data_IF_313989893288
#
_entry.id   IF_313989893288
#
_cell.length_a   1.000
_cell.length_b   1.000
_cell.length_c   1.000
_cell.angle_alpha   90.00
_cell.angle_beta   90.00
_cell.angle_gamma   90.00
#
_symmetry.space_group_name_H-M   'P 1'
#
loop_
_entity.id
_entity.type
_entity.pdbx_description
1 polymer ?
#
# COMPACT_ATOMS: atom_id res chain seq x y z
N UNK A 1 -69.33 0.20 44.03
CA UNK A 1 -68.34 0.63 43.08
C UNK A 1 -66.77 0.32 42.72
N UNK A 2 -66.75 -0.16 41.79
CA UNK A 2 -65.18 -1.01 41.35
C UNK A 2 -64.31 -0.76 41.26
N UNK A 3 -63.04 -0.43 41.96
CA UNK A 3 -62.08 0.15 41.88
C UNK A 3 -60.74 -1.09 40.94
N UNK A 4 -61.25 -0.05 39.45
CA UNK A 4 -60.02 -0.94 38.67
C UNK A 4 -58.21 -0.57 39.01
N UNK A 5 -57.87 -1.43 39.02
CA UNK A 5 -56.40 -1.05 39.21
C UNK A 5 -54.83 -2.19 37.82
N UNK A 6 -55.21 -0.51 37.28
CA UNK A 6 -54.16 -1.01 36.34
C UNK A 6 -52.81 -1.03 36.73
N UNK A 7 -52.29 -2.51 36.13
CA UNK A 7 -51.01 -2.77 36.30
C UNK A 7 -50.41 -2.51 34.87
N UNK A 8 -49.37 -1.89 35.13
CA UNK A 8 -48.48 -0.98 34.29
C UNK A 8 -47.51 -2.42 34.54
N UNK A 9 -47.56 -3.17 33.50
CA UNK A 9 -46.21 -3.86 32.89
C UNK A 9 -45.20 -3.56 32.51
N UNK A 10 -44.44 -3.25 32.76
CA UNK A 10 -42.74 -2.42 32.73
C UNK A 10 -42.21 -3.95 31.65
N UNK A 11 -42.13 -3.66 30.29
CA UNK A 11 -41.56 -4.40 29.59
C UNK A 11 -39.93 -4.48 29.54
N UNK A 12 -39.00 -4.33 30.31
CA UNK A 12 -37.92 -4.19 30.14
C UNK A 12 -37.12 -5.22 28.82
N UNK A 13 -36.88 -5.09 27.62
CA UNK A 13 -36.50 -5.34 26.47
C UNK A 13 -34.85 -4.93 26.81
N UNK A 14 -34.28 -6.17 27.60
CA UNK A 14 -32.83 -6.46 27.64
C UNK A 14 -32.23 -6.72 26.14
N UNK A 15 -31.55 -5.40 25.02
CA UNK A 15 -31.14 -5.75 24.25
C UNK A 15 -29.88 -5.87 24.53
N UNK A 16 -29.20 -7.81 24.23
CA UNK A 16 -28.24 -8.19 24.38
C UNK A 16 -27.08 -7.32 23.28
N UNK A 17 -26.47 -6.47 23.13
CA UNK A 17 -25.84 -6.06 22.44
C UNK A 17 -24.34 -6.92 22.74
N UNK A 18 -24.30 -7.35 21.23
CA UNK A 18 -23.27 -8.65 21.20
C UNK A 18 -22.23 -7.65 21.14
N UNK A 19 -20.92 -7.24 22.18
CA UNK A 19 -20.14 -6.49 22.34
C UNK A 19 -19.13 -7.36 21.02
N UNK A 20 -19.10 -6.62 19.91
CA UNK A 20 -18.20 -6.36 19.02
C UNK A 20 -16.29 -6.60 19.86
N UNK A 21 -16.16 -7.89 19.65
CA UNK A 21 -14.56 -8.35 20.35
C UNK A 21 -13.31 -7.58 18.80
N UNK A 22 -12.81 -6.54 20.07
CA UNK A 22 -12.26 -5.55 19.18
C UNK A 22 -10.34 -6.50 19.01
N UNK A 23 -10.53 -6.70 17.25
CA UNK A 23 -8.95 -7.22 16.98
C UNK A 23 -7.79 -6.59 17.95
N UNK A 24 -6.70 -6.85 18.43
CA UNK A 24 -5.42 -6.59 18.56
C UNK A 24 -4.77 -6.69 17.72
N UNK A 25 -3.64 -5.53 17.26
CA UNK A 25 -2.97 -6.12 15.55
C UNK A 25 -1.31 -5.61 16.48
N UNK A 26 -0.80 -6.24 16.21
CA UNK A 26 0.86 -6.35 16.40
C UNK A 26 1.60 -5.49 14.93
N UNK A 27 2.70 -4.47 14.85
CA UNK A 27 3.13 -4.54 13.56
C UNK A 27 4.14 -5.41 13.07
N UNK A 28 4.46 -5.05 12.21
CA UNK A 28 5.30 -5.42 11.82
C UNK A 28 6.81 -5.06 11.43
N UNK A 29 8.00 -4.79 11.50
CA UNK A 29 8.92 -3.74 11.49
C UNK A 29 9.42 -3.93 9.80
N UNK A 30 9.47 -3.02 9.09
CA UNK A 30 10.70 -3.08 7.99
C UNK A 30 10.84 -4.92 6.78
N UNK A 31 9.47 -5.01 6.90
CA UNK A 31 8.88 -6.57 5.84
C UNK A 31 8.92 -5.91 4.46
N UNK A 32 9.00 -4.84 4.06
CA UNK A 32 8.89 -4.17 2.75
C UNK A 32 9.76 -4.02 2.14
N UNK A 33 10.68 -4.33 2.11
CA UNK A 33 12.23 -4.14 1.40
C UNK A 33 12.44 -2.65 1.76
N UNK A 34 11.82 -1.81 1.90
CA UNK A 34 11.79 -0.69 2.08
C UNK A 34 11.68 0.41 3.43
N UNK A 35 12.01 1.29 4.11
CA UNK A 35 11.82 1.61 5.31
C UNK A 35 12.92 1.41 6.80
N UNK A 36 13.35 2.26 7.58
CA UNK A 36 14.52 2.44 8.33
C UNK A 36 13.89 2.57 9.97
N UNK A 37 14.89 1.78 10.35
CA UNK A 37 15.18 2.59 11.77
C UNK A 37 15.96 4.15 11.84
N UNK A 38 14.83 5.05 11.79
CA UNK A 38 15.57 6.26 11.49
C UNK A 38 16.51 6.65 13.11
N UNK A 39 17.48 6.13 13.03
CA UNK A 39 18.57 5.89 13.78
C UNK A 39 19.72 7.14 13.58
N UNK A 40 20.73 7.53 14.42
CA UNK A 40 21.72 7.87 14.03
C UNK A 40 22.84 7.50 13.06
N UNK A 41 22.94 6.58 13.31
CA UNK A 41 23.43 5.60 12.62
C UNK A 41 23.16 5.21 10.96
N UNK A 42 21.68 5.37 10.99
CA UNK A 42 20.90 5.55 9.22
C UNK A 42 21.24 7.03 8.99
N UNK A 43 21.33 7.80 9.88
CA UNK A 43 21.39 9.06 9.37
C UNK A 43 22.65 9.56 8.56
N UNK A 44 23.81 9.22 9.58
CA UNK A 44 25.42 8.73 9.10
C UNK A 44 25.14 8.02 7.84
N UNK A 45 25.15 6.29 8.17
CA UNK A 45 25.15 5.78 6.55
C UNK A 45 24.36 6.84 5.26
N UNK A 46 23.25 6.94 5.27
CA UNK A 46 22.59 8.14 4.22
C UNK A 46 23.41 9.14 3.87
N UNK A 47 23.91 9.81 4.56
CA UNK A 47 24.37 10.99 4.19
C UNK A 47 25.99 10.38 3.62
N UNK A 48 26.36 9.51 3.42
CA UNK A 48 27.97 8.70 3.15
C UNK A 48 27.31 7.77 1.88
N UNK A 49 26.27 7.44 1.66
CA UNK A 49 25.78 6.92 -0.05
C UNK A 49 25.41 8.59 -0.46
N UNK A 50 24.87 9.34 -0.33
CA UNK A 50 24.56 10.54 -0.85
C UNK A 50 25.96 11.16 -1.80
N UNK A 51 27.31 11.39 -0.94
CA UNK A 51 28.26 11.61 -1.16
C UNK A 51 29.06 10.75 -1.72
N UNK A 52 28.89 9.60 -2.05
CA UNK A 52 29.38 8.33 -2.79
C UNK A 52 28.30 8.70 -3.66
N UNK A 53 27.11 9.01 -3.71
CA UNK A 53 26.80 9.31 -5.61
C UNK A 53 27.24 10.45 -6.27
N UNK A 54 27.24 11.54 -5.27
CA UNK A 54 28.10 12.88 -6.11
C UNK A 54 29.46 12.40 -6.86
N UNK A 55 30.38 11.58 -6.06
CA UNK A 55 31.74 11.07 -6.05
C UNK A 55 31.66 9.89 -7.58
N UNK A 56 30.69 9.32 -7.67
CA UNK A 56 30.86 8.28 -8.59
C UNK A 56 29.23 7.75 -9.88
N UNK A 57 28.98 8.91 -10.50
CA UNK A 57 27.86 9.09 -10.87
C UNK A 57 28.03 8.23 -12.34
N UNK A 58 29.28 7.58 -12.86
CA UNK A 58 28.96 7.12 -13.94
C UNK A 58 29.67 5.59 -13.42
N UNK A 59 29.60 5.05 -12.42
CA UNK A 59 30.37 3.68 -12.46
C UNK A 59 29.74 3.60 -10.59
N UNK A 60 28.35 3.38 -10.67
CA UNK A 60 27.95 3.30 -8.77
C UNK A 60 28.31 1.63 -8.41
N UNK A 61 28.85 1.03 -7.85
CA UNK A 61 28.98 0.46 -6.94
C UNK A 61 27.48 0.00 -5.84
N UNK A 62 26.48 -0.61 -6.13
CA UNK A 62 25.17 -0.93 -5.63
C UNK A 62 25.56 -1.64 -4.71
N UNK A 63 26.45 -2.51 -4.46
CA UNK A 63 26.84 -3.67 -3.06
C UNK A 63 27.43 -2.52 -2.36
N UNK A 64 28.08 -1.82 -2.61
CA UNK A 64 28.63 -0.98 -1.68
C UNK A 64 27.35 -0.14 -0.90
N UNK A 65 26.46 0.52 -1.56
CA UNK A 65 25.19 1.46 -1.52
C UNK A 65 24.11 0.23 -0.65
N UNK A 66 23.85 -0.64 -0.58
CA UNK A 66 23.42 -1.81 -0.25
C UNK A 66 23.87 -2.15 1.45
N UNK A 67 24.83 -2.01 1.42
CA UNK A 67 25.21 -1.81 2.88
C UNK A 67 25.59 -0.97 3.53
N UNK A 68 25.20 -0.12 3.26
CA UNK A 68 24.70 1.47 4.21
C UNK A 68 22.89 1.59 4.46
N UNK A 69 22.43 0.72 3.54
CA UNK A 69 21.02 0.65 3.94
C UNK A 69 20.22 1.68 2.90
N UNK A 70 20.97 1.62 2.23
CA UNK A 70 20.86 2.77 0.67
C UNK A 70 20.74 1.90 -0.89
N UNK A 71 19.34 2.53 -1.81
CA UNK A 71 19.40 1.77 -2.58
C UNK A 71 19.02 2.73 -3.69
N UNK A 72 18.61 2.03 -5.16
CA UNK A 72 18.22 2.93 -6.72
C UNK A 72 16.89 3.57 -6.03
N UNK A 73 15.86 3.21 -5.12
CA UNK A 73 14.92 4.11 -5.29
C UNK A 73 15.00 4.57 -3.96
N UNK A 74 16.02 5.20 -3.08
CA UNK A 74 16.34 5.64 -1.87
C UNK A 74 16.50 7.28 -2.03
N UNK A 75 14.81 7.91 -1.86
CA UNK A 75 14.80 9.28 -2.09
C UNK A 75 15.31 10.37 -1.09
N UNK A 76 14.56 11.07 -0.30
CA UNK A 76 14.81 11.48 0.95
C UNK A 76 15.20 10.61 2.53
N UNK A 77 15.91 11.16 2.84
CA UNK A 77 16.20 10.59 4.40
C UNK A 77 14.51 10.25 5.30
N UNK A 78 14.05 10.94 5.32
CA UNK A 78 13.02 11.28 6.15
C UNK A 78 11.54 10.63 5.09
N UNK A 79 11.79 10.29 3.91
CA UNK A 79 10.83 10.41 2.72
C UNK A 79 10.40 8.90 2.86
N UNK A 80 9.35 8.32 3.72
CA UNK A 80 8.34 6.81 3.93
C UNK A 80 7.94 6.61 2.45
N UNK A 81 8.44 6.84 1.38
CA UNK A 81 7.98 6.16 0.54
C UNK A 81 8.94 5.78 -0.89
N UNK A 82 10.24 6.62 -0.85
CA UNK A 82 11.49 6.89 -1.82
C UNK A 82 10.60 7.45 -3.45
N UNK A 83 11.57 6.94 -4.42
CA UNK A 83 10.67 7.20 -5.51
C UNK A 83 10.26 6.33 -6.12
N UNK A 84 9.74 5.17 -5.33
CA UNK A 84 9.04 4.12 -6.45
C UNK A 84 7.82 4.28 -6.30
N UNK A 85 6.99 3.12 -6.95
CA UNK A 85 5.93 2.41 -7.00
C UNK A 85 5.00 2.99 -5.78
N UNK A 86 4.08 3.71 -5.46
CA UNK A 86 3.26 3.51 -4.16
C UNK A 86 1.48 3.35 -4.54
N UNK A 87 1.00 3.30 -3.53
CA UNK A 87 -0.48 2.62 -4.35
C UNK A 87 -1.25 3.94 -4.42
N UNK A 88 -0.39 5.29 -3.49
CA UNK A 88 -0.95 6.74 -4.14
C UNK A 88 -0.93 7.09 -5.42
N UNK A 89 -0.06 6.14 -6.21
CA UNK A 89 0.14 6.35 -7.64
C UNK A 89 -0.97 6.15 -8.61
N UNK A 90 -1.88 5.49 -7.79
CA UNK A 90 -3.56 5.38 -8.25
C UNK A 90 -4.90 5.64 -7.90
N UNK A 91 -4.56 7.06 -7.76
CA UNK A 91 -5.83 7.46 -6.47
C UNK A 91 -5.86 7.01 -5.10
N UNK A 92 -5.28 6.08 -4.82
CA UNK A 92 -5.43 5.44 -2.91
C UNK A 92 -5.69 6.52 -2.36
N UNK A 93 -4.70 8.00 -2.41
CA UNK A 93 -4.69 8.69 -1.38
C UNK A 93 -6.07 9.36 -0.67
N UNK A 94 -6.52 9.52 0.41
CA UNK A 94 -7.16 10.36 0.72
C UNK A 94 -7.82 11.86 0.49
N UNK A 95 -8.90 12.27 0.61
CA UNK A 95 -9.34 13.30 -0.50
C UNK A 95 -9.81 13.90 1.11
N UNK A 96 -8.91 14.11 2.21
CA UNK A 96 -9.16 15.01 3.59
C UNK A 96 -9.00 14.91 4.74
N UNK A 97 -8.26 15.48 5.59
CA UNK A 97 -7.56 14.74 6.52
C UNK A 97 -8.29 15.63 7.76
N UNK A 98 -8.53 15.33 8.95
CA UNK A 98 -8.66 16.20 10.00
C UNK A 98 -8.81 16.31 11.21
N UNK A 99 -8.17 16.45 12.41
CA UNK A 99 -7.94 16.07 13.35
C UNK A 99 -8.92 16.88 14.66
N UNK A 100 -9.01 16.08 16.10
CA UNK A 100 -10.02 16.64 16.98
C UNK A 100 -9.17 17.88 17.35
N UNK A 101 -7.91 18.24 17.67
CA UNK A 101 -7.04 18.99 17.83
C UNK A 101 -5.64 18.91 17.15
N UNK A 102 -5.07 20.36 17.51
CA UNK A 102 -3.65 20.47 17.11
C UNK A 102 -2.72 21.64 18.13
N UNK A 103 -1.36 21.56 18.40
CA UNK A 103 -0.50 21.92 19.32
C UNK A 103 -0.31 23.35 18.16
N UNK A 104 -0.25 24.63 18.44
CA UNK A 104 -0.11 25.50 18.04
C UNK A 104 1.19 25.95 17.33
N UNK A 105 1.41 26.33 16.56
CA UNK A 105 3.00 26.66 15.48
C UNK A 105 3.76 27.62 16.76
N UNK A 106 5.23 26.60 16.40
CA UNK A 106 6.05 27.37 17.17
C UNK A 106 7.17 27.44 16.40
N UNK A 107 8.10 28.87 16.24
CA UNK A 107 9.04 29.53 15.18
C UNK A 107 8.00 28.99 13.90
N UNK A 108 9.28 28.35 12.99
CA UNK A 108 8.97 27.61 11.52
C UNK A 108 8.12 26.42 11.91
N UNK A 109 7.90 25.75 13.26
CA UNK A 109 7.70 24.50 13.15
C UNK A 109 5.97 24.54 13.18
N UNK A 110 5.23 24.23 12.88
CA UNK A 110 3.76 23.56 12.60
C UNK A 110 3.36 22.10 12.70
N UNK A 111 1.88 21.92 13.26
CA UNK A 111 2.01 20.72 14.06
C UNK A 111 0.84 20.33 13.00
N UNK A 112 -0.16 20.82 12.05
CA UNK A 112 -0.82 20.48 11.72
C UNK A 112 -1.49 18.76 11.08
N UNK A 113 -2.35 18.24 11.01
CA UNK A 113 -2.76 17.09 10.60
C UNK A 113 -2.50 16.98 9.23
N UNK A 114 -2.28 17.68 8.33
CA UNK A 114 -1.81 17.68 6.92
C UNK A 114 -0.02 16.99 6.63
N UNK A 115 0.18 17.06 8.10
CA UNK A 115 1.45 16.75 8.31
C UNK A 115 1.49 14.93 8.24
N UNK A 116 0.70 14.45 8.66
CA UNK A 116 0.50 13.16 8.73
C UNK A 116 0.10 11.88 7.06
N UNK A 117 0.13 13.25 6.17
CA UNK A 117 0.33 12.50 4.88
C UNK A 117 1.29 13.35 3.77
N UNK A 118 2.06 14.75 4.50
CA UNK A 118 3.02 15.32 3.18
C UNK A 118 4.29 14.52 2.89
N UNK A 119 4.70 12.94 2.96
CA UNK A 119 5.50 12.35 3.04
C UNK A 119 6.82 12.80 3.57
N UNK A 120 6.43 13.26 4.82
CA UNK A 120 7.96 13.73 5.37
C UNK A 120 7.59 13.33 7.01
N UNK A 121 8.41 12.13 7.24
CA UNK A 121 8.12 11.86 8.56
C UNK A 121 9.15 12.42 9.46
N UNK A 122 9.32 13.87 9.23
CA UNK A 122 9.79 14.84 10.03
C UNK A 122 9.16 15.70 10.63
N UNK A 123 7.77 16.17 9.81
CA UNK A 123 7.05 16.80 10.47
C UNK A 123 5.71 16.06 10.87
N UNK A 124 5.56 16.27 12.51
CA UNK A 124 4.16 15.62 12.86
C UNK A 124 2.77 16.58 12.87
N UNK A 125 2.07 15.66 12.85
CA UNK A 125 0.70 16.18 13.87
C UNK A 125 1.10 15.89 15.49
N UNK A 126 0.74 17.10 16.10
CA UNK A 126 0.89 17.06 17.34
C UNK A 126 -0.33 17.52 18.35
N UNK A 127 -0.80 17.03 19.00
CA UNK A 127 -2.08 16.89 19.77
C UNK A 127 -1.99 18.60 20.24
N UNK A 128 -3.49 19.36 20.56
CA UNK A 128 -3.52 20.33 21.37
C UNK A 128 -3.67 20.43 22.90
N UNK A 129 -4.17 19.35 22.94
CA UNK A 129 -4.96 19.36 24.11
C UNK A 129 -3.87 19.76 25.44
N UNK A 130 -4.21 19.61 26.91
CA UNK A 130 -3.24 19.46 28.03
C UNK A 130 -3.57 17.77 28.40
N UNK A 131 -2.51 17.46 28.63
CA UNK A 131 -2.38 16.40 28.77
C UNK A 131 -1.38 15.21 28.08
N UNK A 132 -1.38 13.85 27.62
CA UNK A 132 -1.15 12.96 27.03
C UNK A 132 -2.12 12.78 25.65
N UNK A 133 -3.18 13.51 25.28
CA UNK A 133 -3.87 13.62 24.14
C UNK A 133 -4.73 12.10 24.08
N UNK A 134 -5.26 11.86 25.30
CA UNK A 134 -5.70 10.36 25.17
C UNK A 134 -7.35 10.75 24.85
N UNK A 135 -8.13 10.01 23.81
CA UNK A 135 -9.20 10.17 22.95
C UNK A 135 -9.05 11.32 21.78
N UNK A 136 -7.76 12.16 22.00
CA UNK A 136 -7.72 12.80 20.25
C UNK A 136 -7.57 11.65 19.37
N UNK A 137 -7.85 12.47 18.32
CA UNK A 137 -7.71 11.68 16.97
C UNK A 137 -7.63 12.48 15.86
N UNK A 138 -7.24 11.22 14.71
CA UNK A 138 -7.29 11.97 13.27
C UNK A 138 -7.99 11.45 12.32
N UNK A 139 -8.64 11.48 11.14
CA UNK A 139 -9.85 10.98 10.51
C UNK A 139 -9.44 11.45 8.80
N UNK A 140 -8.90 10.12 8.28
CA UNK A 140 -9.06 10.25 6.93
C UNK A 140 -9.79 10.08 5.82
N UNK A 141 -10.52 11.03 5.06
CA UNK A 141 -11.91 10.56 4.17
C UNK A 141 -11.05 10.36 2.92
N UNK A 142 -11.85 8.63 2.23
CA UNK A 142 -11.40 8.63 1.10
C UNK A 142 -12.39 8.56 0.07
N UNK A 143 -12.49 8.60 -1.22
CA UNK A 143 -13.46 8.49 -2.40
C UNK A 143 -14.16 7.62 -2.29
N UNK A 144 -15.53 7.48 -2.77
CA UNK A 144 -16.21 5.53 -3.01
C UNK A 144 -14.61 5.27 -4.30
N UNK A 145 -14.98 4.12 -4.34
CA UNK A 145 -14.20 3.06 -5.06
C UNK A 145 -12.52 3.37 -5.21
N UNK A 146 -12.11 4.15 -3.66
CA UNK A 146 -10.69 4.08 -3.98
C UNK A 146 -10.04 3.12 -3.63
N UNK A 147 -9.00 2.54 -4.42
CA UNK A 147 -8.32 1.47 -4.16
C UNK A 147 -8.08 1.08 -2.61
N UNK A 148 -8.55 -0.83 -2.72
CA UNK A 148 -8.48 -1.20 -1.58
C UNK A 148 -7.30 -1.14 -0.49
N UNK A 149 -7.40 -0.42 0.56
CA UNK A 149 -6.30 -0.81 1.41
C UNK A 149 -6.26 -1.70 2.67
N UNK A 150 -5.28 -2.30 2.26
CA UNK A 150 -4.47 -3.58 3.38
C UNK A 150 -3.52 -3.25 4.33
N UNK A 151 -2.73 -2.28 3.80
CA UNK A 151 -2.19 -2.07 4.94
C UNK A 151 -1.62 -0.25 5.64
N UNK A 152 -2.02 -0.23 6.89
CA UNK A 152 -1.48 0.74 7.65
C UNK A 152 -0.13 1.16 7.88
N UNK A 153 0.48 1.91 7.38
CA UNK A 153 2.27 2.32 8.08
C UNK A 153 2.10 3.58 9.17
N UNK A 154 2.73 3.28 9.75
CA UNK A 154 2.52 4.86 11.10
C UNK A 154 4.10 4.76 11.48
N UNK A 155 4.85 6.21 11.42
CA UNK A 155 6.15 6.50 12.54
C UNK A 155 4.91 7.34 13.57
N UNK A 156 5.26 7.07 14.53
CA UNK A 156 5.08 7.44 16.16
C UNK A 156 6.34 8.29 16.58
N UNK A 157 5.79 9.36 17.12
CA UNK A 157 6.36 10.46 18.20
C UNK A 157 7.15 11.28 16.79
N UNK A 158 7.34 12.30 17.44
CA UNK A 158 8.35 13.78 16.78
C UNK A 158 9.39 13.10 15.77
N UNK A 159 9.38 12.69 14.74
CA UNK A 159 10.51 11.90 14.02
C UNK A 159 11.77 12.64 13.65
N UNK A 160 11.89 14.25 13.93
CA UNK A 160 12.85 14.93 13.56
C UNK A 160 14.47 14.49 13.87
N UNK A 161 14.18 14.11 15.01
CA UNK A 161 15.87 13.82 15.88
C UNK A 161 15.27 13.33 16.67
N UNK A 162 16.75 12.31 17.06
CA UNK A 162 16.12 11.45 18.52
C UNK A 162 16.01 12.16 20.11
N UNK A 163 16.63 13.54 19.86
CA UNK A 163 16.07 14.31 20.99
C UNK A 163 14.95 14.69 20.95
N UNK A 164 14.09 15.11 19.69
CA UNK A 164 12.73 15.38 19.71
C UNK A 164 11.93 14.51 20.44
N UNK A 165 12.28 13.04 19.82
CA UNK A 165 11.51 12.01 19.41
C UNK A 165 11.35 11.37 21.12
N UNK A 166 12.04 11.70 21.85
CA UNK A 166 12.53 11.09 23.32
C UNK A 166 11.74 11.97 24.48
N UNK A 167 11.96 13.38 23.88
CA UNK A 167 11.51 14.94 24.84
C UNK A 167 9.61 14.49 24.55
N UNK A 168 9.18 13.88 23.90
CA UNK A 168 7.96 14.38 23.40
C UNK A 168 7.22 12.76 23.43
N UNK A 169 5.80 12.92 23.84
CA UNK A 169 5.25 11.65 23.76
C UNK A 169 5.13 10.86 22.52
N UNK A 170 4.35 9.38 22.79
CA UNK A 170 4.61 8.75 21.19
C UNK A 170 3.36 7.81 21.79
N UNK A 171 2.54 7.43 20.55
CA UNK A 171 1.46 7.01 20.96
C UNK A 171 2.00 5.21 20.50
N UNK A 172 1.41 4.80 21.70
CA UNK A 172 1.39 3.05 22.33
C UNK A 172 0.22 2.41 21.81
N UNK A 173 -0.97 3.05 21.93
CA UNK A 173 -2.23 2.43 21.03
C UNK A 173 -3.08 3.02 20.34
N UNK A 174 -3.26 2.94 19.14
CA UNK A 174 -3.89 3.54 18.10
C UNK A 174 -5.70 2.78 18.44
N UNK A 175 -6.37 3.25 18.52
CA UNK A 175 -8.10 2.61 18.37
C UNK A 175 -8.34 3.12 16.89
N UNK A 176 -8.57 1.91 15.98
CA UNK A 176 -9.05 2.51 14.37
C UNK A 176 -10.89 2.08 14.18
N UNK A 177 -11.11 3.08 13.60
CA UNK A 177 -12.54 3.16 13.17
C UNK A 177 -12.21 2.98 11.66
N UNK A 178 -13.21 2.52 10.95
CA UNK A 178 -13.59 2.04 9.61
C UNK A 178 -15.39 2.59 9.32
N UNK A 179 -15.51 3.48 8.84
CA UNK A 179 -16.56 3.61 8.35
C UNK A 179 -17.81 4.22 10.16
N UNK A 180 -17.16 4.09 10.63
CA UNK A 180 -17.41 5.10 11.71
C UNK A 180 -17.89 4.24 13.18
N UNK A 181 -16.98 2.83 12.66
CA UNK A 181 -17.32 1.45 13.34
C UNK A 181 -15.35 1.16 14.16
N UNK A 182 -15.67 0.87 15.16
CA UNK A 182 -14.01 0.36 15.71
C UNK A 182 -13.90 -0.97 15.18
N UNK A 183 -12.52 -1.28 14.71
CA UNK A 183 -12.53 -2.55 14.04
C UNK A 183 -11.57 -3.17 14.88
N UNK A 184 -10.30 -2.41 15.31
CA UNK A 184 -8.88 -2.75 15.97
C UNK A 184 -8.21 -1.73 16.27
N UNK A 185 -7.53 -2.28 17.46
CA UNK A 185 -6.55 -1.61 17.71
C UNK A 185 -5.24 -2.14 17.60
N UNK A 186 -4.60 -0.74 17.24
CA UNK A 186 -2.72 -0.82 16.78
C UNK A 186 -2.20 -0.60 17.89
N UNK A 187 -1.27 -2.11 18.27
CA UNK A 187 -0.13 -2.06 19.25
C UNK A 187 1.08 -1.32 18.99
N UNK A 188 1.70 -0.06 18.66
CA UNK A 188 2.83 0.50 18.31
C UNK A 188 3.50 0.00 19.50
N UNK A 189 4.94 -0.37 19.17
CA UNK A 189 6.13 -0.25 19.57
C UNK A 189 6.96 0.71 19.99
N UNK A 190 8.02 1.06 20.97
CA UNK A 190 8.29 2.43 21.45
C UNK A 190 9.83 2.45 20.30
N UNK A 191 9.47 2.24 19.11
CA UNK A 191 10.49 2.65 18.57
C UNK A 191 10.52 3.95 17.49
N UNK A 192 12.04 4.54 16.75
CA UNK A 192 11.72 5.56 16.27
C UNK A 192 11.74 5.11 14.77
N UNK A 193 10.50 4.00 13.89
CA UNK A 193 10.66 3.24 12.73
C UNK A 193 9.00 3.43 12.23
N UNK A 194 9.16 3.08 10.74
CA UNK A 194 7.84 2.79 10.28
C UNK A 194 7.44 0.90 10.91
N UNK A 195 5.87 1.20 11.04
CA UNK A 195 5.72 0.15 11.59
C UNK A 195 4.10 -0.26 11.08
N UNK A 196 4.26 -1.69 10.19
CA UNK A 196 2.95 -1.70 9.40
C UNK A 196 2.31 -2.59 9.91
N UNK A 197 0.95 -2.62 9.57
CA UNK A 197 0.06 -2.94 9.79
C UNK A 197 -1.05 -3.79 9.04
N UNK A 198 -0.95 -5.30 9.24
CA UNK A 198 -1.77 -5.83 8.10
C UNK A 198 -3.44 -5.65 8.26
N UNK A 199 -4.30 -5.31 7.39
CA UNK A 199 -6.24 -4.97 8.07
C UNK A 199 -6.80 -6.12 6.65
N UNK A 200 -7.85 -5.93 7.22
CA UNK A 200 -8.73 -6.71 5.87
C UNK A 200 -8.60 -5.89 4.71
N UNK A 201 -8.93 -6.57 3.83
CA UNK A 201 -8.91 -5.27 2.17
C UNK A 201 -10.32 -4.24 2.19
N UNK A 202 -9.81 -3.09 2.40
CA UNK A 202 -11.05 -2.16 2.78
C UNK A 202 -11.42 -1.06 1.80
N UNK A 203 -12.69 -0.93 1.10
CA UNK A 203 -12.84 -0.21 0.49
C UNK A 203 -14.26 0.52 0.36
N UNK A 204 -14.88 1.84 0.14
CA UNK A 204 -16.45 1.79 -0.32
C UNK A 204 -17.31 1.78 -1.83
N UNK A 205 -17.52 1.22 -2.06
CA UNK A 205 -17.79 0.52 -3.72
C UNK A 205 -18.96 2.60 -4.10
N UNK A 206 -19.21 2.72 -2.85
CA UNK A 206 -20.75 3.58 -3.23
C UNK A 206 -20.53 5.13 -3.05
N UNK A 207 -20.27 5.24 -1.84
CA UNK A 207 -19.86 6.78 -0.98
C UNK A 207 -18.40 6.32 -0.32
N UNK A 208 -18.43 8.02 -0.54
CA UNK A 208 -16.96 7.79 0.52
C UNK A 208 -17.42 7.59 1.96
N UNK A 209 -16.07 7.85 2.51
CA UNK A 209 -15.75 6.69 3.82
C UNK A 209 -14.85 7.37 4.30
N UNK A 210 -14.76 7.23 5.72
CA UNK A 210 -13.51 7.49 6.51
C UNK A 210 -12.99 6.37 7.49
N UNK A 211 -11.64 6.49 7.39
CA UNK A 211 -10.87 6.02 9.02
C UNK A 211 -10.19 6.73 9.59
N UNK A 212 -10.65 6.25 11.28
CA UNK A 212 -10.19 7.24 12.06
C UNK A 212 -9.18 6.55 12.88
N UNK A 213 -8.30 7.43 13.35
CA UNK A 213 -6.99 6.86 14.66
C UNK A 213 -7.48 7.32 15.94
N UNK A 214 -7.68 6.92 16.71
CA UNK A 214 -7.91 7.52 18.25
C UNK A 214 -6.83 7.33 19.45
N UNK A 215 -6.23 8.04 20.04
CA UNK A 215 -4.92 7.77 20.94
C UNK A 215 -5.53 7.07 22.24
N UNK A 216 -5.41 5.96 22.24
CA UNK A 216 -6.06 5.01 23.50
C UNK A 216 -4.73 4.74 24.59
N UNK A 217 -3.52 4.65 24.00
CA UNK A 217 -2.58 4.66 25.31
C UNK A 217 -1.30 5.14 24.90
N UNK A 218 -0.48 5.77 25.63
CA UNK A 218 0.86 6.78 25.09
C UNK A 218 2.29 6.14 25.76
N UNK A 219 3.25 5.80 25.55
CA UNK A 219 4.70 6.00 25.60
C UNK A 219 4.80 7.62 26.22
N UNK A 220 5.57 8.09 27.36
CA UNK A 220 5.56 9.47 28.36
C UNK A 220 6.78 9.78 27.38
N UNK A 221 6.99 11.44 27.11
CA UNK A 221 8.32 12.21 26.94
C UNK A 221 9.16 12.03 27.76
N UNK A 222 10.33 13.00 27.82
CA UNK A 222 10.92 12.68 29.02
C UNK A 222 10.85 14.45 29.95
N UNK A 223 10.16 15.28 28.37
CA UNK A 223 10.03 16.85 29.00
C UNK A 223 8.27 16.92 28.56
N UNK A 224 7.96 16.59 27.71
CA UNK A 224 6.46 17.16 27.46
C UNK A 224 5.56 15.94 27.46
N UNK A 225 4.71 16.22 27.47
CA UNK A 225 3.03 15.36 27.52
C UNK A 225 2.25 15.38 26.01
N UNK A 226 2.64 16.36 25.28
CA UNK A 226 2.90 16.42 23.91
C UNK A 226 2.56 15.10 23.12
N UNK A 227 1.54 14.46 22.83
CA UNK A 227 1.61 13.69 21.77
C UNK A 227 1.61 13.96 20.37
N UNK A 228 2.84 13.08 19.72
CA UNK A 228 3.05 13.52 18.70
C UNK A 228 3.10 11.98 17.41
N UNK A 229 2.28 12.27 15.83
CA UNK A 229 2.68 11.12 15.39
C UNK A 229 3.43 12.12 13.56
N UNK A 230 4.30 11.15 13.74
CA UNK A 230 5.31 11.62 12.58
C UNK A 230 4.61 11.50 11.06
N UNK A 231 3.53 10.14 10.93
CA UNK A 231 3.16 10.11 9.55
C UNK A 231 2.43 8.88 9.74
N UNK A 232 1.07 9.08 8.80
CA UNK A 232 0.15 8.15 8.63
C UNK A 232 -0.32 7.61 7.18
N UNK A 233 0.18 6.89 6.75
CA UNK A 233 0.28 6.56 5.45
C UNK A 233 0.08 5.03 5.25
N UNK A 234 -0.71 4.69 3.82
CA UNK A 234 -1.26 3.34 3.44
C UNK A 234 -0.85 2.29 2.36
N UNK A 235 -1.03 1.33 2.12
CA UNK A 235 -0.69 0.54 1.28
C UNK A 235 -1.39 -0.18 1.04
N UNK A 236 -1.78 -1.16 -0.27
CA UNK A 236 -2.94 -1.60 -0.70
C UNK A 236 -3.01 -2.50 -2.20
N UNK A 237 -4.35 -2.96 -2.49
CA UNK A 237 -4.58 -3.95 -4.13
C UNK A 237 -5.12 -2.88 -4.52
N UNK A 238 -5.23 -3.25 -5.99
CA UNK A 238 -5.88 -2.82 -6.96
C UNK A 238 -5.21 -1.74 -8.10
N UNK A 239 -3.63 -1.94 -7.99
CA UNK A 239 -2.97 -0.80 -8.31
C UNK A 239 -2.09 -1.68 -9.29
N UNK A 240 -2.54 -2.66 -9.92
CA UNK A 240 -1.55 -3.51 -10.95
C UNK A 240 -2.15 -3.74 -11.59
N UNK A 241 -2.31 -3.29 -12.99
CA UNK A 241 -2.48 -2.55 -14.80
C UNK A 241 -1.40 -2.50 -15.47
N UNK A 242 -2.37 -2.64 -16.90
CA UNK A 242 -1.86 -2.37 -18.14
C UNK A 242 -1.85 -1.12 -18.32
N UNK A 243 -0.94 -0.34 -18.96
CA UNK A 243 -1.39 0.93 -19.69
C UNK A 243 -2.61 0.71 -21.26
N UNK A 244 -3.26 1.51 -21.18
CA UNK A 244 -4.46 1.39 -22.00
C UNK A 244 -3.99 1.25 -23.42
N UNK A 245 -5.08 0.30 -24.21
CA UNK A 245 -4.13 0.05 -25.32
C UNK A 245 -3.44 -1.19 -25.46
N UNK A 246 -2.81 -1.82 -24.39
CA UNK A 246 -2.21 -3.33 -24.68
C UNK A 246 -3.65 -4.23 -24.94
N UNK A 247 -3.30 -5.21 -26.31
CA UNK A 247 -3.19 -6.17 -26.66
C UNK A 247 -3.72 -7.60 -25.67
N UNK A 248 -4.88 -7.64 -25.61
CA UNK A 248 -5.55 -9.35 -24.41
C UNK A 248 -5.85 -10.15 -26.01
N UNK A 249 -5.36 -11.37 -25.93
CA UNK A 249 -5.84 -11.97 -26.32
C UNK A 249 -7.23 -12.89 -26.44
N UNK A 250 -8.08 -12.81 -27.03
CA UNK A 250 -9.35 -13.51 -26.90
C UNK A 250 -9.03 -15.36 -26.74
N UNK A 251 -9.95 -16.20 -26.69
CA UNK A 251 -10.19 -17.03 -26.86
C UNK A 251 -10.47 -17.74 -28.25
N UNK A 252 -10.81 -17.05 -29.43
CA UNK A 252 -10.96 -16.90 -30.72
C UNK A 252 -9.69 -16.75 -31.20
N UNK A 253 -8.66 -16.08 -30.64
CA UNK A 253 -7.43 -15.86 -31.03
C UNK A 253 -7.55 -14.22 -31.81
N UNK A 254 -8.33 -13.36 -31.78
CA UNK A 254 -8.26 -12.43 -32.23
C UNK A 254 -7.55 -11.32 -30.92
N UNK A 255 -7.69 -10.13 -30.86
CA UNK A 255 -7.49 -9.30 -29.73
C UNK A 255 -8.41 -8.17 -29.62
N UNK A 256 -8.30 -7.86 -28.17
CA UNK A 256 -9.15 -6.52 -27.69
C UNK A 256 -8.17 -5.80 -26.87
N UNK A 257 -8.62 -4.55 -26.54
CA UNK A 257 -7.68 -3.49 -25.78
C UNK A 257 -8.42 -4.17 -24.70
N UNK A 258 -7.47 -3.88 -23.74
CA UNK A 258 -7.59 -3.89 -22.28
C UNK A 258 -8.51 -3.26 -21.82
N UNK A 259 -8.60 -1.66 -21.83
CA UNK A 259 -9.94 -1.03 -21.85
C UNK A 259 -11.20 -1.68 -22.23
N UNK A 260 -11.41 -2.49 -23.27
CA UNK A 260 -12.89 -2.59 -23.83
C UNK A 260 -13.18 -4.29 -23.11
N UNK A 261 -12.17 -4.96 -22.38
CA UNK A 261 -12.46 -6.22 -21.61
C UNK A 261 -13.63 -6.01 -20.93
N UNK A 262 -14.59 -6.67 -20.69
CA UNK A 262 -15.43 -6.79 -19.87
C UNK A 262 -15.84 -8.58 -18.93
N UNK A 263 -16.81 -8.45 -17.70
CA UNK A 263 -17.13 -9.66 -17.34
C UNK A 263 -18.09 -10.47 -18.56
N UNK A 264 -17.43 -11.73 -18.62
CA UNK A 264 -18.48 -12.75 -19.61
C UNK A 264 -17.52 -12.24 -20.88
N UNK A 265 -16.89 -11.68 -21.16
CA UNK A 265 -15.04 -11.59 -22.45
C UNK A 265 -14.45 -13.17 -21.59
N UNK A 266 -14.42 -13.66 -22.94
CA UNK A 266 -13.68 -15.07 -23.33
C UNK A 266 -12.41 -15.02 -23.53
N UNK A 267 -11.43 -14.79 -23.05
CA UNK A 267 -9.92 -15.00 -23.26
C UNK A 267 -8.83 -15.57 -23.33
N UNK A 268 -7.50 -15.41 -24.23
CA UNK A 268 -6.83 -17.01 -23.90
C UNK A 268 -6.19 -16.71 -22.69
N UNK A 269 -6.36 -17.63 -21.50
CA UNK A 269 -5.61 -17.91 -20.19
C UNK A 269 -4.19 -18.83 -20.59
N UNK A 270 -3.26 -18.57 -19.48
CA UNK A 270 -2.36 -19.52 -19.55
C UNK A 270 -2.76 -20.52 -17.81
N UNK A 271 -1.98 -21.84 -17.88
CA UNK A 271 -1.62 -22.42 -16.80
C UNK A 271 -0.53 -22.44 -16.41
N UNK A 272 -0.25 -21.93 -15.00
CA UNK A 272 1.78 -22.11 -15.41
C UNK A 272 2.25 -23.91 -14.61
N UNK A 273 1.27 -24.22 -14.11
CA UNK A 273 1.42 -25.80 -13.27
C UNK A 273 1.53 -26.36 -14.34
N UNK A 274 0.64 -26.30 -15.48
CA UNK A 274 0.35 -27.27 -17.10
C UNK A 274 1.43 -26.57 -17.84
N UNK A 275 1.67 -25.07 -17.97
CA UNK A 275 2.16 -25.12 -18.84
C UNK A 275 0.98 -25.13 -20.53
N UNK A 276 -0.07 -24.84 -20.17
CA UNK A 276 -1.36 -25.22 -21.35
C UNK A 276 -2.01 -23.77 -21.62
N UNK A 277 -2.22 -23.47 -22.66
CA UNK A 277 -3.04 -22.25 -22.99
C UNK A 277 -4.74 -23.38 -22.68
N UNK A 278 -5.37 -22.88 -22.36
CA UNK A 278 -6.94 -22.46 -22.30
C UNK A 278 -7.82 -21.44 -22.16
N UNK A 279 -9.25 -21.23 -22.84
CA UNK A 279 -10.07 -20.51 -22.98
C UNK A 279 -10.59 -20.42 -21.34
N UNK A 280 -10.67 -18.89 -21.20
CA UNK A 280 -11.41 -18.94 -19.38
C UNK A 280 -11.99 -17.24 -19.98
N UNK A 281 -13.26 -17.21 -18.89
CA UNK A 281 -14.35 -16.30 -18.91
C UNK A 281 -13.64 -15.66 -17.76
N UNK A 282 -13.63 -13.93 -18.16
CA UNK A 282 -13.48 -12.77 -17.24
C UNK A 282 -14.51 -12.50 -16.17
N UNK A 283 -13.78 -12.42 -15.20
CA UNK A 283 -15.37 -12.64 -14.21
C UNK A 283 -15.37 -11.40 -13.11
N UNK A 284 -14.18 -10.69 -13.36
CA UNK A 284 -13.52 -9.39 -12.99
C UNK A 284 -13.11 -8.30 -13.42
N UNK A 285 -13.01 -7.28 -13.64
CA UNK A 285 -11.58 -6.67 -14.13
C UNK A 285 -11.57 -5.01 -13.00
N UNK A 286 -10.46 -4.34 -13.21
CA UNK A 286 -10.47 -3.39 -12.11
C UNK A 286 -9.86 -2.09 -13.52
N UNK A 287 -9.97 -1.14 -13.17
CA UNK A 287 -9.39 -0.30 -13.66
C UNK A 287 -9.05 1.75 -12.82
N UNK A 288 -7.84 2.10 -12.99
CA UNK A 288 -6.97 2.91 -12.39
C UNK A 288 -6.12 3.53 -12.52
N UNK A 289 -5.92 4.93 -12.41
CA UNK A 289 -5.11 5.84 -13.23
C UNK A 289 -3.33 5.45 -12.50
N UNK A 290 -2.80 5.14 -13.09
CA UNK A 290 -1.63 5.26 -12.15
C UNK A 290 -0.53 5.76 -12.75
N UNK A 291 0.37 6.93 -12.63
CA UNK A 291 1.68 7.49 -12.68
C UNK A 291 2.80 6.98 -13.19
N UNK A 292 2.98 5.72 -12.38
CA UNK A 292 4.73 4.93 -12.19
C UNK A 292 4.22 4.27 -13.17
N UNK A 293 4.51 3.27 -14.38
CA UNK A 293 4.74 2.62 -15.18
C UNK A 293 5.91 1.98 -15.83
N UNK A 294 6.39 0.55 -16.17
CA UNK A 294 7.14 0.14 -16.13
C UNK A 294 6.62 -0.08 -17.95
N UNK A 295 7.93 -0.02 -18.77
CA UNK A 295 7.62 -0.59 -20.05
C UNK A 295 8.96 -1.22 -20.07
N UNK A 296 8.68 -2.75 -20.63
CA UNK A 296 9.41 -3.69 -21.06
C UNK A 296 10.16 -3.86 -22.39
N UNK A 297 10.88 -3.49 -22.77
CA UNK A 297 11.51 -3.72 -24.25
C UNK A 297 12.05 -5.33 -24.86
N UNK A 298 11.13 -5.66 -25.67
CA UNK A 298 12.10 -7.15 -26.11
C UNK A 298 12.63 -7.30 -27.29
N UNK A 299 13.28 -8.49 -27.49
CA UNK A 299 14.16 -8.68 -28.66
C UNK A 299 13.96 -8.48 -29.78
N UNK A 300 12.32 -8.57 -30.15
CA UNK A 300 11.78 -8.52 -31.64
C UNK A 300 11.12 -7.13 -31.48
N UNK A 301 11.49 -6.37 -30.46
CA UNK A 301 10.99 -4.87 -30.53
C UNK A 301 9.88 -4.69 -30.11
N UNK A 302 9.21 -5.43 -29.68
CA UNK A 302 7.69 -5.70 -29.24
C UNK A 302 8.02 -4.88 -27.62
N UNK A 303 6.73 -4.03 -27.22
CA UNK A 303 6.56 -4.03 -25.65
C UNK A 303 5.79 -3.85 -25.22
N UNK A 304 5.51 -4.10 -23.76
CA UNK A 304 4.45 -4.00 -22.42
C UNK A 304 4.67 -2.83 -21.69
N UNK A 305 3.60 -2.36 -21.65
CA UNK A 305 3.62 -1.15 -19.87
C UNK A 305 2.80 -1.52 -19.29
N UNK A 306 3.26 -1.67 -17.74
CA UNK A 306 2.40 -2.52 -16.82
C UNK A 306 2.99 -1.22 -15.44
N UNK A 307 2.48 -1.63 -14.58
CA UNK A 307 2.81 -1.08 -12.95
C UNK A 307 4.17 -2.31 -12.87
N UNK A 308 4.79 -2.08 -11.68
CA UNK A 308 6.50 -2.34 -11.60
C UNK A 308 5.26 -3.76 -10.90
N UNK A 309 4.70 -4.21 -9.90
CA UNK A 309 4.64 -5.32 -9.14
C UNK A 309 3.69 -6.28 -10.27
N UNK A 310 3.21 -5.78 -11.35
CA UNK A 310 2.55 -6.74 -12.31
C UNK A 310 3.41 -7.85 -12.99
N UNK A 311 3.24 -9.06 -12.63
CA UNK A 311 3.89 -10.41 -12.83
C UNK A 311 3.98 -10.84 -14.46
N UNK A 312 5.16 -11.05 -15.02
CA UNK A 312 5.31 -11.49 -15.59
C UNK A 312 6.25 -12.65 -15.86
N UNK A 313 5.30 -13.95 -16.76
CA UNK A 313 6.35 -15.16 -16.76
C UNK A 313 7.13 -15.40 -17.46
N UNK A 314 8.05 -15.95 -16.90
CA UNK A 314 9.74 -15.94 -17.30
C UNK A 314 9.52 -18.29 -17.28
N UNK A 315 10.96 -18.62 -17.99
CA UNK A 315 11.11 -19.49 -18.05
C UNK A 315 11.49 -20.31 -17.02
N UNK A 316 11.87 -19.40 -15.82
CA UNK A 316 12.09 -19.81 -14.21
C UNK A 316 11.16 -19.64 -13.40
N UNK A 317 10.01 -18.98 -14.00
CA UNK A 317 8.60 -18.53 -13.00
C UNK A 317 8.21 -17.23 -13.08
N UNK A 318 7.16 -16.97 -12.02
CA UNK A 318 6.91 -15.72 -12.45
C UNK A 318 7.68 -14.83 -11.68
N UNK A 319 8.40 -13.01 -12.49
CA UNK A 319 8.58 -12.44 -12.05
C UNK A 319 8.10 -10.87 -12.50
N UNK A 320 8.92 -9.91 -11.58
CA UNK A 320 8.52 -8.47 -11.63
C UNK A 320 9.44 -7.50 -11.22
N UNK A 321 8.97 -6.33 -11.54
CA UNK A 321 10.11 -5.40 -11.06
C UNK A 321 10.38 -4.89 -9.08
N UNK A 322 9.02 -5.66 -8.78
CA UNK A 322 8.52 -5.94 -7.16
C UNK A 322 8.01 -6.58 -6.82
N UNK A 323 8.73 -7.82 -6.63
CA UNK A 323 8.56 -9.15 -6.46
C UNK A 323 7.28 -9.02 -4.76
N UNK A 324 7.87 -8.58 -3.80
CA UNK A 324 7.59 -8.08 -2.31
C UNK A 324 5.88 -7.98 -2.56
N UNK A 325 5.85 -6.76 -3.39
CA UNK A 325 4.33 -6.12 -3.85
C UNK A 325 3.16 -7.39 -4.91
N UNK A 326 4.44 -7.84 -5.75
CA UNK A 326 3.53 -9.04 -5.92
C UNK A 326 3.02 -10.54 -5.16
N UNK A 327 3.67 -11.05 -4.71
CA UNK A 327 3.29 -11.75 -3.34
C UNK A 327 2.15 -11.46 -2.81
N UNK A 328 1.87 -10.30 -2.64
CA UNK A 328 0.27 -10.47 -1.98
C UNK A 328 -0.91 -11.16 -2.81
N UNK A 329 -0.79 -11.39 -3.88
CA UNK A 329 -1.81 -11.79 -4.87
C UNK A 329 -1.59 -13.32 -4.85
N UNK A 330 -2.54 -14.27 -5.36
CA UNK A 330 -3.43 -15.46 -5.22
C UNK A 330 -2.12 -16.39 -6.02
N UNK A 331 -1.49 -17.24 -5.92
CA UNK A 331 -0.60 -17.50 -6.71
C UNK A 331 1.14 -17.35 -7.16
N UNK A 332 1.32 -16.24 -6.25
CA UNK A 332 2.53 -15.40 -6.53
C UNK A 332 3.38 -14.98 -5.23
N UNK A 333 3.59 -16.33 -4.48
CA UNK A 333 4.29 -16.37 -3.01
C UNK A 333 6.04 -16.46 -3.10
N UNK A 334 5.77 -16.74 -4.91
CA UNK A 334 7.14 -16.93 -5.54
C UNK A 334 7.93 -15.75 -6.40
N UNK A 335 6.79 -14.91 -6.21
CA UNK A 335 7.47 -14.38 -7.83
C UNK A 335 8.88 -13.50 -7.19
N UNK A 336 9.79 -13.60 -8.32
CA UNK A 336 11.58 -13.11 -8.56
C UNK A 336 11.51 -11.73 -9.49
N UNK A 337 12.72 -11.19 -8.79
CA UNK A 337 13.09 -9.48 -9.25
C UNK A 337 13.75 -10.24 -10.83
N UNK A 338 12.50 -9.34 -11.88
CA UNK A 338 12.73 -9.45 -13.56
C UNK A 338 13.97 -9.01 -13.59
N UNK A 339 14.81 -9.18 -14.63
CA UNK A 339 16.50 -8.73 -14.78
C UNK A 339 16.60 -8.94 -15.98
N UNK A 340 17.36 -7.95 -16.60
CA UNK A 340 17.67 -7.37 -18.10
C UNK A 340 18.00 -8.83 -19.12
N UNK A 341 18.01 -9.48 -19.59
CA UNK A 341 18.21 -11.12 -20.51
C UNK A 341 17.33 -11.92 -19.89
N UNK A 342 16.16 -12.14 -19.30
CA UNK A 342 15.50 -12.91 -18.84
C UNK A 342 14.34 -13.47 -19.69
N UNK A 343 14.04 -14.69 -20.02
CA UNK A 343 13.07 -15.07 -21.18
C UNK A 343 11.70 -15.66 -20.61
N UNK A 344 10.64 -14.31 -21.28
CA UNK A 344 9.46 -13.91 -21.41
C UNK A 344 8.64 -15.18 -22.07
N UNK A 345 8.04 -15.94 -21.55
CA UNK A 345 7.00 -16.71 -21.95
C UNK A 345 5.87 -16.53 -23.03
N UNK A 346 5.55 -16.49 -24.16
CA UNK A 346 4.82 -15.87 -24.95
C UNK A 346 3.71 -17.14 -25.51
N UNK A 347 2.75 -16.71 -26.46
CA UNK A 347 1.46 -17.19 -26.97
C UNK A 347 2.75 -18.49 -27.86
N UNK A 348 3.49 -18.71 -28.27
CA UNK A 348 4.23 -19.40 -28.78
C UNK A 348 5.30 -19.44 -28.96
N UNK A 349 6.24 -19.05 -27.70
CA UNK A 349 7.33 -19.58 -27.33
C UNK A 349 8.20 -18.40 -26.60
N UNK A 350 9.23 -17.75 -26.58
CA UNK A 350 9.76 -17.07 -25.29
C UNK A 350 10.51 -15.40 -25.85
N UNK A 351 10.69 -14.45 -25.51
CA UNK A 351 10.99 -13.30 -25.69
C UNK A 351 12.41 -13.00 -24.76
N UNK A 352 12.82 -12.47 -25.01
CA UNK A 352 14.18 -11.67 -24.06
C UNK A 352 14.06 -10.20 -24.00
N UNK A 353 13.68 -10.43 -22.39
CA UNK A 353 13.54 -8.64 -22.02
C UNK A 353 14.97 -7.92 -22.66
N UNK A 354 15.28 -7.14 -22.78
CA UNK A 354 16.38 -6.59 -23.45
C UNK A 354 16.48 -5.20 -22.63
N UNK A 355 15.64 -4.44 -22.22
CA UNK A 355 15.91 -3.13 -21.47
C UNK A 355 14.18 -3.02 -20.49
N UNK A 356 14.56 -2.06 -20.11
CA UNK A 356 12.65 -1.45 -19.00
C UNK A 356 13.11 0.04 -18.82
N UNK A 357 12.22 0.47 -19.20
CA UNK A 357 11.79 2.26 -19.05
C UNK A 357 11.24 2.50 -17.81
N UNK A 358 11.34 3.79 -17.23
CA UNK A 358 10.42 4.01 -15.95
C UNK A 358 9.42 5.22 -16.40
N UNK A 359 8.32 5.24 -16.66
CA UNK A 359 7.43 6.58 -16.89
C UNK A 359 6.62 6.80 -15.54
N UNK A 360 6.61 8.60 -15.35
CA UNK A 360 5.69 8.79 -13.98
C UNK A 360 4.65 9.53 -14.01
N UNK A 361 4.04 9.71 -16.08
CA UNK A 361 3.59 10.56 -16.25
C UNK A 361 2.22 9.68 -15.89
N UNK A 362 0.92 10.33 -15.59
CA UNK A 362 -0.69 9.68 -15.16
C UNK A 362 -1.18 9.13 -16.20
N UNK A 363 -1.77 7.98 -16.29
CA UNK A 363 -2.33 7.46 -17.16
C UNK A 363 -3.13 6.50 -16.88
N UNK A 364 -4.85 6.15 -17.27
CA UNK A 364 -5.52 5.25 -17.34
C UNK A 364 -4.83 3.83 -17.34
N UNK A 365 -5.11 2.89 -16.88
CA UNK A 365 -4.41 1.73 -16.41
C UNK A 365 -5.83 0.23 -16.15
N UNK A 366 -5.59 -0.79 -16.64
CA UNK A 366 -6.68 -1.78 -16.70
C UNK A 366 -6.22 -3.02 -16.14
N UNK A 367 -7.05 -4.10 -15.82
CA UNK A 367 -6.04 -5.49 -15.78
C UNK A 367 -7.66 -6.52 -15.31
N UNK A 368 -6.96 -7.78 -15.49
CA UNK A 368 -8.38 -8.54 -14.87
C UNK A 368 -7.80 -9.08 -14.11
N UNK A 369 -8.83 -8.75 -12.65
CA UNK A 369 -8.52 -9.36 -11.67
C UNK A 369 -9.15 -10.93 -11.24
N UNK A 370 -10.03 -11.60 -12.59
CA UNK A 370 -10.20 -12.81 -11.68
C UNK A 370 -10.94 -13.46 -13.06
N UNK A 371 -10.15 -14.53 -13.45
CA UNK A 371 -11.05 -15.86 -14.71
C UNK A 371 -11.67 -16.76 -13.95
N UNK A 372 -12.67 -17.27 -14.49
CA UNK A 372 -12.57 -18.64 -14.36
C UNK A 372 -12.07 -19.92 -13.75
N UNK A 373 -10.66 -19.97 -14.55
CA UNK A 373 -9.84 -20.74 -14.85
C UNK A 373 -8.27 -20.25 -14.80
N UNK A 374 -7.35 -20.66 -14.62
CA UNK A 374 -5.87 -20.31 -15.04
C UNK A 374 -5.22 -19.27 -13.95
N UNK A 375 -3.81 -19.10 -13.84
CA UNK A 375 -2.94 -18.33 -13.44
C UNK A 375 -2.96 -16.80 -13.85
N UNK A 376 -3.09 -16.89 -15.60
CA UNK A 376 -2.52 -16.08 -16.29
C UNK A 376 -3.63 -15.60 -17.46
N UNK A 377 -2.94 -14.52 -18.18
CA UNK A 377 -3.74 -14.42 -19.63
C UNK A 377 -2.35 -13.71 -20.56
N UNK A 378 -2.64 -13.16 -21.86
CA UNK A 378 -1.61 -13.06 -23.01
C UNK A 378 -1.70 -11.72 -22.82
N UNK A 379 -1.32 -10.37 -23.31
CA UNK A 379 -1.43 -9.20 -22.88
C UNK A 379 -0.09 -9.03 -24.09
N UNK A 380 0.02 -7.74 -25.23
CA UNK A 380 0.83 -7.64 -26.06
C UNK A 380 2.01 -8.89 -26.01
N UNK A 381 0.85 -10.22 -26.29
CA UNK A 381 1.43 -11.21 -26.80
C UNK A 381 2.61 -11.91 -25.66
N UNK A 382 3.12 -11.34 -24.25
CA UNK A 382 3.14 -11.96 -23.71
C UNK A 382 2.37 -12.63 -21.97
N UNK A 383 2.92 -13.67 -21.91
CA UNK A 383 1.97 -14.32 -20.47
C UNK A 383 2.14 -13.45 -19.22
N UNK A 384 0.85 -13.09 -18.75
CA UNK A 384 0.94 -12.09 -17.59
C UNK A 384 0.11 -12.71 -16.26
N UNK A 385 0.44 -12.43 -15.31
CA UNK A 385 -0.92 -12.72 -14.33
C UNK A 385 -1.99 -12.36 -13.72
N UNK A 386 -3.19 -13.05 -13.47
CA UNK A 386 -4.40 -12.62 -13.17
C UNK A 386 -4.61 -12.40 -11.62
N UNK A 387 -4.80 -11.60 -11.57
CA UNK A 387 -4.60 -11.08 -10.14
C UNK A 387 -5.49 -11.28 -9.47
N UNK A 388 -5.96 -12.40 -8.95
CA UNK A 388 -6.98 -12.64 -7.85
C UNK A 388 -6.20 -11.92 -6.36
N UNK A 389 -7.42 -11.39 -5.47
CA UNK A 389 -6.49 -11.72 -4.08
C UNK A 389 -6.74 -12.49 -3.79
N UNK A 390 -5.83 -12.98 -2.51
CA UNK A 390 -5.78 -13.87 -1.46
C UNK A 390 -6.86 -13.42 -0.50
N UNK A 391 -8.21 -14.42 -0.57
CA UNK A 391 -9.26 -14.54 0.46
C UNK A 391 -8.73 -15.05 1.87
N UNK A 392 -8.26 -14.02 2.84
CA UNK A 392 -7.76 -14.38 4.05
C UNK A 392 -9.05 -15.21 4.43
N UNK A 393 -8.09 -16.67 5.24
CA UNK A 393 -9.14 -17.63 5.87
C UNK A 393 -9.48 -16.97 7.23
N UNK A 394 -11.51 -17.15 7.43
CA UNK A 394 -11.95 -16.51 8.23
C UNK A 394 -11.98 -16.76 9.99
#
# INVERSE_FOLDING_TARGET
MKKLIYLIALLAATSTAEAQVIKEISPTKGENGFYICYTDEGAANFAKAEKYLEEHSDDIDWDYLNKLGYDEMSGDYFDPIGEGCSWYCGDGGPIKITASSRLASQGANNYNEKNLHDYRTNTPWVEGVQGYGIGEWVEYTFKAKNPRITTIEIVTGYNKSQSAWKNNSRVKKLKVYIKGKPVAILNLEDCRCVQSFKIDPVTDANKEWTMKFEIVDVYKGDKWDDTAISEIYFDGLDVHCFAAGTKVLLADRTSKNIEDIHEGDRVMSFNSMTNTQEPATVQETASVTHCNLVTYTFDNGATITATDDHPLLTTHGWASMNPVKSANYKGFDGVSQIVVGDKIVTESGVLTLQSTSVSHNPQPTYTIVRLSNGDGFYADGVAVGAEEVKEMEE
#
